data_IF_615538785655
#
_entry.id   IF_615538785655
#
_cell.length_a   1.000
_cell.length_b   1.000
_cell.length_c   1.000
_cell.angle_alpha   90.00
_cell.angle_beta   90.00
_cell.angle_gamma   90.00
#
_symmetry.space_group_name_H-M   'P 1'
#
loop_
_entity.id
_entity.type
_entity.pdbx_description
1 polymer ?
#
# COMPACT_ATOMS: atom_id res chain seq x y z
N UNK A 1 47.04 -34.62 6.84
CA UNK A 1 46.89 -33.89 5.47
C UNK A 1 46.17 -34.97 4.64
N UNK A 2 44.63 -34.16 4.19
CA UNK A 2 43.98 -34.62 3.47
C UNK A 2 43.36 -33.51 2.74
N UNK A 3 43.64 -33.18 1.56
CA UNK A 3 43.40 -31.91 0.44
C UNK A 3 41.78 -32.17 0.25
N UNK A 4 40.66 -31.66 0.66
CA UNK A 4 39.57 -31.14 0.31
C UNK A 4 39.52 -30.60 -0.92
N UNK A 5 38.91 -31.16 -1.75
CA UNK A 5 38.36 -30.58 -3.26
C UNK A 5 37.39 -30.05 -3.61
N UNK A 6 37.63 -28.83 -3.19
CA UNK A 6 36.46 -27.39 -4.08
C UNK A 6 35.82 -28.06 -5.20
N UNK A 7 34.49 -27.96 -5.25
CA UNK A 7 34.10 -28.49 -6.74
C UNK A 7 33.36 -26.70 -6.93
N UNK A 8 34.34 -25.89 -7.63
CA UNK A 8 33.69 -24.84 -8.66
C UNK A 8 32.90 -25.26 -9.32
N UNK A 9 31.41 -24.79 -9.04
CA UNK A 9 30.48 -24.89 -10.48
C UNK A 9 30.58 -23.53 -11.18
N UNK A 10 31.48 -23.94 -13.01
CA UNK A 10 31.17 -22.77 -13.32
C UNK A 10 29.92 -22.17 -14.03
N UNK A 11 29.23 -21.67 -13.49
CA UNK A 11 28.44 -20.44 -14.03
C UNK A 11 28.91 -20.05 -15.51
N UNK A 12 27.69 -20.01 -16.68
CA UNK A 12 27.99 -20.03 -17.96
C UNK A 12 27.42 -18.66 -18.41
N UNK A 13 28.76 -17.75 -18.86
CA UNK A 13 28.33 -16.54 -19.22
C UNK A 13 27.54 -16.58 -20.55
N UNK A 14 26.28 -15.76 -20.66
CA UNK A 14 26.02 -15.83 -21.90
C UNK A 14 26.37 -14.73 -22.55
N UNK A 15 27.59 -14.85 -24.08
CA UNK A 15 28.13 -14.12 -24.20
C UNK A 15 27.19 -13.51 -26.03
N UNK A 16 27.06 -12.69 -25.98
CA UNK A 16 25.69 -11.54 -27.05
C UNK A 16 26.57 -11.82 -28.44
N UNK A 17 26.78 -12.70 -29.15
CA UNK A 17 26.49 -11.91 -30.18
C UNK A 17 25.99 -11.79 -31.42
N UNK A 18 26.38 -10.07 -31.70
CA UNK A 18 25.13 -9.44 -33.09
C UNK A 18 25.86 -9.56 -33.86
N UNK A 19 24.86 -9.92 -35.14
CA UNK A 19 25.50 -9.92 -36.32
C UNK A 19 24.06 -9.35 -37.55
N UNK A 20 24.85 -8.39 -38.38
CA UNK A 20 23.56 -7.68 -39.07
C UNK A 20 23.30 -8.34 -39.64
N UNK A 21 21.85 -7.49 -40.47
CA UNK A 21 21.23 -7.21 -41.61
C UNK A 21 20.71 -8.29 -42.89
N UNK A 22 19.59 -7.67 -43.05
CA UNK A 22 19.14 -7.71 -44.46
C UNK A 22 17.60 -6.85 -44.52
N UNK A 23 17.26 -6.20 -45.13
CA UNK A 23 16.65 -5.44 -45.86
C UNK A 23 15.35 -5.92 -46.74
N UNK A 24 14.33 -6.23 -46.40
CA UNK A 24 12.85 -6.64 -47.56
C UNK A 24 11.67 -5.99 -46.98
N UNK A 25 11.80 -5.26 -48.39
CA UNK A 25 10.33 -4.15 -47.88
C UNK A 25 8.87 -4.96 -47.80
N UNK A 26 8.20 -3.84 -47.05
CA UNK A 26 6.91 -3.15 -47.47
C UNK A 26 5.51 -4.52 -47.16
N UNK A 27 5.03 -4.59 -45.93
CA UNK A 27 3.51 -4.64 -46.71
C UNK A 27 2.42 -3.87 -45.76
N UNK A 28 1.99 -2.87 -45.89
CA UNK A 28 0.69 -2.33 -44.47
C UNK A 28 -0.30 -3.24 -44.30
N UNK A 29 -0.44 -3.44 -42.63
CA UNK A 29 -1.80 -3.68 -43.01
C UNK A 29 -1.72 -2.92 -41.21
N UNK A 30 -3.49 -2.33 -41.02
CA UNK A 30 -3.82 -1.29 -40.11
C UNK A 30 -3.53 -2.64 -38.86
N UNK A 31 -3.53 -1.82 -37.27
CA UNK A 31 -3.43 -2.32 -36.34
C UNK A 31 -4.72 -2.72 -35.91
N UNK A 32 -4.51 -3.98 -35.01
CA UNK A 32 -5.44 -4.07 -34.34
C UNK A 32 -4.83 -4.32 -32.64
N UNK A 33 -5.53 -3.69 -32.05
CA UNK A 33 -5.60 -3.53 -30.63
C UNK A 33 -6.01 -4.74 -30.21
N UNK A 34 -4.50 -5.40 -29.68
CA UNK A 34 -4.64 -6.96 -28.70
C UNK A 34 -5.07 -6.47 -27.35
N UNK A 35 -6.40 -6.26 -26.81
CA UNK A 35 -6.81 -6.20 -25.52
C UNK A 35 -6.06 -6.85 -25.01
N UNK A 36 -5.05 -7.40 -23.81
CA UNK A 36 -4.95 -8.83 -22.99
C UNK A 36 -6.07 -8.59 -22.49
N UNK A 37 -7.02 -9.94 -22.53
CA UNK A 37 -7.89 -10.59 -21.44
C UNK A 37 -6.73 -11.25 -20.24
N UNK A 38 -7.24 -10.24 -19.33
CA UNK A 38 -6.73 -11.22 -18.08
C UNK A 38 -7.23 -12.43 -17.98
N UNK A 39 -6.40 -13.27 -17.65
CA UNK A 39 -6.48 -15.10 -17.45
C UNK A 39 -7.18 -14.78 -16.32
N UNK A 40 -7.89 -15.41 -15.65
CA UNK A 40 -8.52 -15.86 -14.36
C UNK A 40 -8.43 -17.44 -13.97
N UNK A 41 -7.56 -17.78 -14.00
CA UNK A 41 -7.30 -18.71 -13.89
C UNK A 41 -7.90 -18.88 -12.33
N UNK A 42 -9.27 -19.54 -12.45
CA UNK A 42 -9.89 -20.16 -11.02
C UNK A 42 -9.56 -21.46 -10.59
N UNK A 43 -8.98 -21.35 -9.24
CA UNK A 43 -8.21 -22.37 -8.65
C UNK A 43 -9.08 -23.45 -7.43
N UNK A 44 -9.08 -24.86 -7.95
CA UNK A 44 -9.78 -25.65 -7.12
C UNK A 44 -9.96 -25.40 -5.71
N UNK A 45 -8.55 -25.32 -5.33
CA UNK A 45 -8.17 -25.47 -3.56
C UNK A 45 -8.82 -23.96 -2.71
N UNK A 46 -9.40 -23.16 -3.39
CA UNK A 46 -9.33 -22.03 -2.49
C UNK A 46 -7.81 -20.90 -2.28
N UNK A 47 -6.78 -21.42 -2.56
CA UNK A 47 -5.16 -21.26 -2.24
C UNK A 47 -5.67 -19.69 -3.70
N UNK A 48 -5.45 -18.65 -3.36
CA UNK A 48 -5.55 -17.34 -3.47
C UNK A 48 -4.22 -17.23 -4.66
N UNK A 49 -4.80 -17.37 -5.93
CA UNK A 49 -3.51 -16.89 -7.25
C UNK A 49 -3.22 -15.42 -7.06
N UNK A 50 -2.27 -15.25 -6.81
CA UNK A 50 -1.26 -13.59 -7.35
C UNK A 50 -2.11 -13.24 -8.41
N UNK A 51 -2.99 -12.51 -8.70
CA UNK A 51 -3.32 -11.94 -9.68
C UNK A 51 -1.94 -10.85 -9.77
N UNK A 52 -1.31 -11.36 -10.93
CA UNK A 52 -0.26 -10.36 -10.94
C UNK A 52 -0.96 -8.60 -11.52
N UNK A 53 -0.45 -7.71 -10.15
CA UNK A 53 -0.49 -6.85 -10.43
C UNK A 53 -0.07 -6.03 -11.35
N UNK A 54 -0.16 -5.96 -12.55
CA UNK A 54 0.99 -4.72 -13.25
C UNK A 54 0.98 -3.56 -12.32
N UNK A 55 1.84 -3.64 -11.73
CA UNK A 55 2.49 -3.11 -10.86
C UNK A 55 4.11 -2.04 -12.00
N UNK A 56 3.42 -0.60 -12.63
CA UNK A 56 4.10 -0.02 -13.06
C UNK A 56 6.20 0.34 -12.56
N UNK A 57 6.16 -0.11 -11.47
CA UNK A 57 7.39 0.32 -10.80
C UNK A 57 8.18 -1.16 -10.67
N UNK A 58 7.68 -2.55 -11.54
CA UNK A 58 8.59 -3.46 -11.11
C UNK A 58 9.69 -2.98 -11.47
N UNK A 59 11.08 -3.61 -10.90
CA UNK A 59 12.48 -3.28 -11.38
C UNK A 59 12.73 -4.46 -12.62
N UNK A 60 13.45 -3.27 -13.58
CA UNK A 60 13.59 -4.14 -14.73
C UNK A 60 14.46 -5.74 -14.87
N UNK A 61 13.97 -6.52 -15.55
CA UNK A 61 14.06 -8.06 -15.23
C UNK A 61 15.80 -8.07 -15.32
N UNK A 62 16.39 -8.70 -14.40
CA UNK A 62 17.95 -8.79 -14.42
C UNK A 62 18.41 -7.59 -13.74
N UNK A 63 17.74 -6.53 -12.87
CA UNK A 63 18.35 -5.52 -12.01
C UNK A 63 19.06 -6.14 -10.78
N UNK A 64 19.99 -5.57 -10.26
CA UNK A 64 20.70 -6.05 -9.13
C UNK A 64 19.84 -6.11 -7.73
N UNK A 65 20.03 -7.09 -7.05
CA UNK A 65 19.25 -7.13 -5.65
C UNK A 65 19.11 -5.64 -5.25
N UNK A 66 18.23 -5.12 -4.69
CA UNK A 66 18.39 -3.71 -4.00
C UNK A 66 18.51 -4.16 -2.48
N UNK A 67 20.25 -3.39 -2.29
CA UNK A 67 20.04 -3.56 -0.36
C UNK A 67 20.56 -1.82 0.05
N UNK A 68 19.57 -1.71 0.89
CA UNK A 68 19.63 -0.33 1.59
C UNK A 68 19.16 -0.29 3.07
N UNK A 69 19.91 0.66 3.45
CA UNK A 69 19.92 0.88 4.84
C UNK A 69 18.95 1.97 5.44
N UNK A 70 18.13 1.10 6.07
CA UNK A 70 16.77 1.94 6.47
C UNK A 70 17.51 3.00 6.82
N UNK A 71 16.10 4.15 7.47
CA UNK A 71 16.60 5.55 7.84
C UNK A 71 17.09 6.12 8.94
N UNK A 72 17.06 4.98 9.87
CA UNK A 72 17.27 4.81 11.51
C UNK A 72 18.34 4.44 11.24
N UNK A 73 19.39 3.54 10.14
CA UNK A 73 20.24 2.53 10.73
C UNK A 73 20.20 1.29 11.51
N UNK A 74 18.96 1.24 12.04
CA UNK A 74 18.80 -0.08 12.93
C UNK A 74 17.83 -1.26 11.57
N UNK A 75 17.80 -1.37 10.44
CA UNK A 75 17.14 -2.18 9.28
C UNK A 75 17.71 -2.06 8.41
N UNK A 76 18.14 -3.24 7.67
CA UNK A 76 18.50 -3.24 5.97
C UNK A 76 17.45 -3.39 4.89
N UNK A 77 16.94 -2.80 4.13
CA UNK A 77 15.89 -3.57 3.28
C UNK A 77 16.26 -3.81 2.06
N UNK A 78 15.93 -5.05 1.86
CA UNK A 78 16.13 -6.25 0.70
C UNK A 78 15.07 -6.61 -0.25
N UNK A 79 15.17 -5.79 -1.74
CA UNK A 79 14.59 -5.84 -2.42
C UNK A 79 14.62 -6.31 -3.95
N UNK A 80 13.87 -6.76 -4.63
CA UNK A 80 13.89 -7.28 -6.29
C UNK A 80 14.28 -9.46 -5.99
N UNK A 81 15.10 -9.28 -6.90
CA UNK A 81 15.40 -10.44 -7.54
C UNK A 81 16.39 -10.63 -6.33
N UNK A 82 17.12 -12.11 -6.03
CA UNK A 82 18.15 -12.40 -5.52
C UNK A 82 19.40 -12.77 -6.50
N UNK A 83 20.12 -11.83 -6.71
CA UNK A 83 21.05 -12.07 -7.99
C UNK A 83 22.33 -12.04 -7.34
N UNK A 84 23.20 -12.60 -8.27
CA UNK A 84 25.08 -12.53 -7.67
C UNK A 84 25.36 -12.38 -7.06
N UNK A 85 26.43 -11.74 -6.36
CA UNK A 85 26.86 -11.06 -5.36
C UNK A 85 25.79 -10.15 -3.99
N UNK A 86 24.58 -10.97 -3.77
CA UNK A 86 23.50 -9.72 -3.25
C UNK A 86 24.30 -10.21 -1.77
N UNK A 87 24.27 -11.48 -1.30
CA UNK A 87 25.20 -11.77 -0.12
C UNK A 87 26.36 -11.13 0.25
N UNK A 88 27.19 -11.05 -0.28
CA UNK A 88 28.17 -9.82 -0.32
C UNK A 88 28.35 -8.59 0.04
N UNK A 89 27.24 -8.19 -0.99
CA UNK A 89 26.58 -6.75 -0.57
C UNK A 89 26.47 -6.42 1.09
N UNK A 90 25.63 -7.48 1.17
CA UNK A 90 25.03 -7.42 2.33
C UNK A 90 25.77 -7.54 3.48
N UNK A 91 26.73 -8.46 3.45
CA UNK A 91 27.93 -8.31 4.37
C UNK A 91 28.20 -6.92 4.71
N UNK A 92 28.75 -6.97 3.35
CA UNK A 92 29.67 -5.46 3.37
C UNK A 92 28.90 -4.07 4.60
N UNK A 93 27.42 -4.41 3.77
CA UNK A 93 26.70 -3.14 4.73
C UNK A 93 26.25 -3.24 6.07
N UNK A 94 26.14 -5.20 6.59
CA UNK A 94 26.56 -5.32 8.18
C UNK A 94 27.70 -5.04 8.80
N UNK A 95 28.90 -5.16 8.15
CA UNK A 95 29.71 -5.16 8.38
C UNK A 95 30.38 -3.19 8.52
N UNK A 96 29.45 -2.62 8.50
CA UNK A 96 29.36 -0.86 8.15
C UNK A 96 28.75 -0.52 9.34
N UNK A 97 27.86 -0.99 9.55
CA UNK A 97 26.78 -0.55 10.56
C UNK A 97 26.15 -1.70 11.17
N UNK A 98 26.91 -1.51 12.29
CA UNK A 98 26.84 -2.91 13.49
C UNK A 98 25.42 -2.63 14.26
N UNK A 99 24.42 -1.29 13.96
CA UNK A 99 23.35 -1.65 14.84
C UNK A 99 22.23 -2.15 14.00
N UNK A 100 22.47 -2.83 13.18
CA UNK A 100 21.35 -2.90 12.26
C UNK A 100 21.15 -4.11 12.94
N UNK A 101 19.77 -4.22 13.46
CA UNK A 101 18.93 -5.63 14.24
C UNK A 101 18.04 -6.25 13.15
N UNK A 102 17.65 -5.34 12.09
CA UNK A 102 16.63 -6.59 11.44
C UNK A 102 16.89 -6.30 10.07
N UNK A 103 16.08 -7.19 9.45
CA UNK A 103 16.40 -6.99 7.73
C UNK A 103 15.02 -7.00 7.39
N UNK A 104 14.79 -6.14 6.62
CA UNK A 104 12.89 -6.08 5.43
C UNK A 104 13.61 -6.86 4.73
N UNK A 105 12.46 -7.94 3.62
CA UNK A 105 12.51 -8.53 2.80
C UNK A 105 11.77 -8.60 2.22
N UNK A 106 11.69 -8.32 0.83
CA UNK A 106 10.43 -7.90 -0.55
C UNK A 106 11.00 -8.39 -1.82
N UNK A 107 11.06 -9.41 -1.91
CA UNK A 107 11.83 -10.23 -2.98
C UNK A 107 10.34 -11.46 -3.77
N UNK A 108 10.82 -11.48 -4.28
CA UNK A 108 10.50 -12.76 -5.35
C UNK A 108 11.19 -14.20 -5.62
N UNK A 109 12.15 -14.02 -4.88
CA UNK A 109 13.18 -15.02 -5.13
C UNK A 109 14.44 -14.47 -5.87
N UNK A 110 14.68 -15.75 -6.60
CA UNK A 110 16.17 -15.63 -7.30
C UNK A 110 17.04 -16.88 -6.86
N UNK A 111 18.41 -16.60 -6.77
CA UNK A 111 19.53 -17.71 -6.83
C UNK A 111 19.30 -18.08 -5.53
N UNK A 112 19.08 -19.66 -5.38
CA UNK A 112 19.09 -20.33 -4.39
C UNK A 112 20.25 -20.17 -3.43
N UNK A 113 21.35 -20.05 -3.85
CA UNK A 113 22.96 -20.19 -3.07
C UNK A 113 22.99 -18.63 -2.21
N UNK A 114 22.06 -17.66 -3.07
CA UNK A 114 22.23 -16.33 -2.48
C UNK A 114 21.11 -16.21 -1.28
N UNK A 115 20.17 -16.82 -1.28
CA UNK A 115 19.17 -16.70 -0.57
C UNK A 115 19.67 -17.53 0.63
N UNK A 116 20.54 -19.11 0.72
CA UNK A 116 21.03 -19.26 1.69
C UNK A 116 22.25 -18.70 2.42
N UNK A 117 22.88 -18.05 1.71
CA UNK A 117 24.08 -17.32 2.29
C UNK A 117 23.41 -15.52 2.86
N UNK A 118 22.48 -15.43 2.34
CA UNK A 118 21.61 -14.02 3.23
C UNK A 118 21.55 -14.95 4.59
N UNK A 119 20.70 -15.65 4.37
CA UNK A 119 20.13 -16.64 5.74
C UNK A 119 21.26 -16.80 6.48
N UNK A 120 22.48 -17.12 6.28
CA UNK A 120 23.80 -17.60 7.03
C UNK A 120 23.87 -16.18 7.62
N UNK A 121 24.60 -15.16 6.90
CA UNK A 121 24.21 -13.73 7.55
C UNK A 121 23.27 -13.15 8.75
N UNK A 122 22.04 -13.96 8.23
CA UNK A 122 20.83 -13.08 9.08
C UNK A 122 21.12 -13.88 10.57
N UNK A 123 20.84 -15.23 10.38
CA UNK A 123 21.57 -16.18 11.93
C UNK A 123 22.78 -15.87 12.61
N UNK A 124 24.24 -15.45 11.85
CA UNK A 124 24.95 -14.94 12.48
C UNK A 124 24.87 -13.82 13.04
N UNK A 125 24.69 -12.70 12.35
CA UNK A 125 24.03 -11.60 13.15
C UNK A 125 22.99 -11.14 13.94
N UNK A 126 22.55 -12.49 14.22
CA UNK A 126 20.95 -12.20 15.16
C UNK A 126 19.91 -11.76 14.67
N UNK A 127 19.70 -10.79 13.69
CA UNK A 127 18.82 -10.29 12.86
C UNK A 127 16.98 -10.80 13.23
N UNK A 128 16.66 -10.23 13.10
CA UNK A 128 14.70 -10.03 13.11
C UNK A 128 14.37 -10.08 11.78
N UNK A 129 13.82 -10.95 10.72
CA UNK A 129 13.18 -10.83 9.79
C UNK A 129 11.79 -10.37 9.79
N UNK A 130 11.50 -9.83 8.89
CA UNK A 130 10.55 -9.15 8.21
C UNK A 130 9.92 -9.33 7.34
N UNK A 131 8.72 -9.51 6.68
CA UNK A 131 8.42 -9.26 5.34
C UNK A 131 6.85 -8.48 5.36
N UNK A 132 7.55 -7.18 4.85
CA UNK A 132 5.78 -6.29 4.98
C UNK A 132 5.01 -6.50 4.00
N UNK A 133 5.92 -6.89 2.41
CA UNK A 133 4.44 -6.90 1.35
C UNK A 133 4.79 -8.68 1.03
N UNK A 134 5.65 -9.41 0.07
CA UNK A 134 5.85 -10.48 -0.05
C UNK A 134 7.38 -10.97 0.10
N UNK A 135 7.63 -12.14 0.03
CA UNK A 135 8.96 -13.05 0.18
C UNK A 135 8.18 -14.27 -0.51
N UNK A 136 8.88 -14.69 -1.68
CA UNK A 136 8.81 -15.97 -2.45
C UNK A 136 10.07 -16.93 -2.70
N UNK A 137 9.94 -18.45 -3.00
CA UNK A 137 11.04 -19.19 -3.39
C UNK A 137 12.30 -18.58 -2.66
N UNK A 138 13.66 -18.21 -3.12
CA UNK A 138 14.87 -18.46 -2.84
C UNK A 138 14.76 -17.30 -1.33
N UNK A 139 13.83 -16.34 -1.46
CA UNK A 139 13.31 -15.29 -0.39
C UNK A 139 13.62 -15.74 0.94
N UNK A 140 12.98 -17.37 0.64
CA UNK A 140 12.03 -17.65 2.26
C UNK A 140 13.24 -18.72 3.24
N UNK A 141 14.05 -18.92 2.02
CA UNK A 141 15.22 -19.28 2.95
C UNK A 141 16.02 -19.01 3.96
N UNK A 142 16.27 -17.25 3.44
CA UNK A 142 16.57 -16.22 4.02
C UNK A 142 15.52 -15.70 5.19
N UNK A 143 14.22 -15.86 4.72
CA UNK A 143 13.57 -15.51 5.91
C UNK A 143 13.63 -16.30 7.13
N UNK A 144 13.52 -17.62 7.42
CA UNK A 144 13.62 -18.39 8.05
C UNK A 144 14.95 -18.67 8.65
N UNK A 145 15.79 -17.75 8.47
CA UNK A 145 16.96 -17.71 9.37
C UNK A 145 16.90 -16.35 10.53
N UNK A 146 16.01 -15.63 10.46
CA UNK A 146 15.81 -14.72 11.51
C UNK A 146 15.83 -15.03 13.31
N UNK A 147 16.01 -14.61 14.12
CA UNK A 147 15.87 -14.72 15.52
C UNK A 147 14.48 -14.53 15.71
N UNK A 148 14.08 -13.86 15.40
CA UNK A 148 12.42 -13.56 15.38
C UNK A 148 11.82 -13.35 13.64
N UNK A 149 11.06 -14.33 13.21
CA UNK A 149 10.15 -13.86 11.89
C UNK A 149 8.76 -13.28 12.36
N UNK A 150 8.78 -12.60 11.37
CA UNK A 150 7.83 -11.58 11.86
C UNK A 150 7.03 -11.66 10.02
N UNK A 151 5.94 -11.18 10.14
CA UNK A 151 5.31 -11.01 8.73
C UNK A 151 3.59 -9.61 8.88
N UNK A 152 3.58 -9.14 8.22
CA UNK A 152 2.49 -8.21 8.34
C UNK A 152 1.51 -8.77 8.04
N UNK A 153 0.08 -8.96 8.68
CA UNK A 153 -0.77 -9.80 8.49
C UNK A 153 -1.62 -9.68 6.74
N UNK A 154 -1.26 -9.30 5.74
CA UNK A 154 -1.59 -9.09 4.51
C UNK A 154 -0.38 -9.36 3.55
N UNK A 155 0.72 -9.78 4.41
CA UNK A 155 2.15 -10.27 3.20
C UNK A 155 1.67 -11.70 3.06
N UNK A 156 2.70 -11.84 1.71
CA UNK A 156 2.26 -13.20 1.27
C UNK A 156 4.11 -13.73 1.14
N UNK A 157 4.29 -15.25 1.70
CA UNK A 157 4.72 -15.61 1.25
C UNK A 157 4.58 -16.95 0.79
N UNK A 158 5.57 -17.18 -0.40
CA UNK A 158 5.14 -17.98 -1.48
C UNK A 158 6.46 -19.27 -2.05
N UNK A 159 6.08 -20.60 -1.84
CA UNK A 159 6.69 -21.65 -1.71
C UNK A 159 6.87 -22.45 -2.81
N UNK A 160 8.05 -22.99 -3.73
CA UNK A 160 7.91 -24.07 -4.36
C UNK A 160 8.89 -24.97 -4.43
N UNK A 161 8.92 -25.99 -5.03
CA UNK A 161 10.46 -27.05 -5.41
C UNK A 161 11.23 -26.34 -5.83
N UNK A 162 13.01 -26.25 -5.85
CA UNK A 162 14.05 -25.69 -6.18
C UNK A 162 13.75 -26.09 -7.90
N UNK A 163 14.33 -25.27 -9.04
CA UNK A 163 14.84 -25.62 -10.20
C UNK A 163 16.06 -25.10 -10.62
N UNK A 164 16.69 -25.72 -11.80
CA UNK A 164 17.48 -25.15 -12.84
C UNK A 164 16.62 -24.62 -13.70
N UNK A 165 17.26 -23.63 -14.84
CA UNK A 165 16.90 -23.73 -15.90
C UNK A 165 18.07 -24.18 -17.02
N UNK A 166 17.54 -24.61 -17.68
CA UNK A 166 18.27 -25.38 -19.06
C UNK A 166 18.32 -24.22 -20.01
N UNK A 167 19.51 -24.63 -21.14
CA UNK A 167 19.81 -23.78 -21.94
C UNK A 167 19.11 -22.97 -22.98
N UNK A 168 17.63 -24.29 -22.87
CA UNK A 168 16.68 -24.13 -23.64
C UNK A 168 15.73 -23.18 -23.22
N UNK A 169 15.32 -22.83 -22.06
CA UNK A 169 14.73 -22.27 -20.68
C UNK A 169 13.81 -23.18 -19.94
N UNK A 170 13.68 -24.34 -20.24
CA UNK A 170 12.95 -25.28 -19.20
C UNK A 170 12.56 -25.14 -17.73
N UNK A 171 12.47 -25.30 -17.57
CA UNK A 171 12.40 -25.30 -15.98
C UNK A 171 12.69 -26.84 -15.34
N UNK A 172 14.03 -27.51 -14.47
CA UNK A 172 14.27 -28.68 -14.58
C UNK A 172 14.23 -28.99 -13.02
N UNK A 173 13.80 -29.75 -12.67
CA UNK A 173 13.18 -29.87 -10.96
C UNK A 173 14.75 -30.64 -10.44
N UNK A 174 15.41 -29.65 -9.41
CA UNK A 174 16.51 -30.57 -8.44
C UNK A 174 16.40 -30.79 -7.34
N UNK A 175 17.39 -31.46 -7.06
CA UNK A 175 17.25 -32.05 -5.46
C UNK A 175 16.91 -30.51 -4.18
N UNK A 176 15.84 -30.89 -3.84
CA UNK A 176 15.32 -30.10 -3.24
C UNK A 176 15.37 -30.31 -1.49
N UNK A 177 16.76 -31.49 -0.92
CA UNK A 177 17.22 -32.18 0.32
C UNK A 177 17.93 -31.04 0.86
N UNK A 178 18.86 -30.08 0.37
CA UNK A 178 19.29 -28.99 0.79
C UNK A 178 18.02 -28.06 1.91
N UNK A 179 17.63 -27.68 0.62
CA UNK A 179 16.04 -26.48 1.33
C UNK A 179 15.48 -27.30 2.47
N UNK A 180 15.29 -28.59 2.08
CA UNK A 180 14.29 -29.50 3.22
C UNK A 180 15.09 -29.29 4.56
N UNK A 181 16.39 -29.25 4.48
CA UNK A 181 16.90 -29.42 5.39
C UNK A 181 17.73 -28.23 6.42
N UNK A 182 17.20 -26.90 5.87
CA UNK A 182 17.53 -25.86 5.76
C UNK A 182 16.35 -25.60 6.78
N UNK A 183 15.02 -25.72 6.31
CA UNK A 183 13.40 -25.12 6.56
C UNK A 183 13.58 -25.89 8.13
N UNK A 184 13.32 -27.64 7.68
CA UNK A 184 13.42 -28.12 9.35
C UNK A 184 14.26 -28.06 9.98
N UNK A 185 15.84 -27.36 9.85
CA UNK A 185 16.64 -26.76 11.09
C UNK A 185 16.37 -25.53 11.38
N UNK A 186 15.68 -24.50 10.90
CA UNK A 186 14.73 -23.31 11.37
C UNK A 186 13.53 -23.50 12.25
N UNK A 187 13.00 -24.90 12.28
CA UNK A 187 12.16 -25.67 13.40
C UNK A 187 10.73 -25.46 12.64
N UNK A 188 10.58 -25.62 11.17
CA UNK A 188 9.24 -25.91 10.39
C UNK A 188 8.82 -27.26 10.38
N UNK A 189 7.33 -27.22 10.78
CA UNK A 189 6.88 -28.63 10.65
C UNK A 189 7.10 -29.58 9.70
N UNK A 190 7.23 -30.46 9.29
CA UNK A 190 7.88 -31.26 8.54
C UNK A 190 6.42 -31.60 7.31
N UNK A 191 5.77 -31.91 7.88
CA UNK A 191 4.59 -31.96 6.60
C UNK A 191 4.16 -30.73 6.05
N UNK A 192 4.57 -29.48 6.22
CA UNK A 192 4.17 -27.95 5.61
C UNK A 192 5.77 -28.20 4.53
N UNK A 193 7.17 -28.27 5.26
CA UNK A 193 8.19 -28.71 4.63
C UNK A 193 7.95 -29.06 3.21
N UNK A 194 7.46 -30.77 3.97
CA UNK A 194 7.15 -31.39 2.30
C UNK A 194 5.54 -31.16 1.71
N UNK A 195 4.86 -30.09 1.94
CA UNK A 195 3.89 -29.29 1.10
C UNK A 195 4.40 -28.62 0.25
N UNK A 196 5.24 -27.49 0.86
CA UNK A 196 6.08 -26.76 -0.13
C UNK A 196 6.71 -26.86 -1.27
N UNK A 197 7.69 -28.30 -0.38
CA UNK A 197 8.98 -28.82 -1.79
C UNK A 197 8.36 -29.86 -2.81
N UNK A 198 6.62 -30.01 -3.07
CA UNK A 198 5.93 -30.81 -3.40
C UNK A 198 5.53 -29.66 -4.79
N UNK A 199 5.69 -28.65 -4.34
CA UNK A 199 5.18 -27.32 -5.08
C UNK A 199 5.63 -27.70 -6.47
N UNK A 200 5.28 -27.67 -7.55
CA UNK A 200 5.54 -27.58 -9.25
C UNK A 200 6.65 -25.94 -8.85
N UNK A 201 7.58 -25.55 -9.83
CA UNK A 201 8.44 -24.99 -9.80
C UNK A 201 7.30 -23.10 -10.74
N UNK A 202 6.69 -23.85 -11.43
CA UNK A 202 5.72 -22.99 -12.44
C UNK A 202 4.56 -22.69 -11.41
N UNK A 203 4.14 -23.15 -10.47
CA UNK A 203 2.98 -23.09 -9.48
C UNK A 203 3.99 -22.89 -7.87
N UNK A 204 2.81 -21.68 -7.64
CA UNK A 204 2.97 -21.49 -6.03
C UNK A 204 2.25 -22.25 -4.65
N UNK A 205 2.68 -22.46 -3.76
CA UNK A 205 1.98 -22.35 -2.24
C UNK A 205 2.18 -21.17 -1.58
N UNK A 206 1.36 -20.49 -1.40
CA UNK A 206 0.72 -19.22 -0.60
C UNK A 206 0.12 -19.40 0.56
N UNK A 207 0.43 -19.85 1.74
CA UNK A 207 -0.53 -19.80 3.00
C UNK A 207 -1.29 -18.47 3.39
N UNK A 208 -1.89 -18.41 4.46
CA UNK A 208 -2.33 -18.00 5.05
C UNK A 208 -1.68 -17.13 6.23
N UNK A 209 -1.41 -16.06 6.61
CA UNK A 209 -0.42 -16.10 8.24
C UNK A 209 -0.31 -16.26 9.26
N UNK A 210 -1.68 -17.24 9.66
CA UNK A 210 -1.91 -17.79 10.67
C UNK A 210 -1.21 -19.55 10.38
N UNK A 211 -1.48 -19.83 9.23
CA UNK A 211 -0.87 -20.88 8.58
C UNK A 211 0.26 -20.67 9.08
N UNK A 212 1.17 -19.90 8.74
CA UNK A 212 2.76 -19.62 8.41
C UNK A 212 2.88 -19.81 9.95
N UNK A 213 2.69 -19.31 11.13
CA UNK A 213 2.43 -18.96 12.56
C UNK A 213 2.32 -20.69 13.07
N UNK A 214 1.69 -21.68 12.48
CA UNK A 214 1.70 -22.80 12.91
C UNK A 214 2.22 -23.62 13.04
N UNK A 215 2.48 -23.53 11.49
CA UNK A 215 3.54 -24.14 10.83
C UNK A 215 5.00 -23.80 11.19
N UNK A 216 4.89 -22.86 11.77
CA UNK A 216 6.35 -22.31 12.61
C UNK A 216 7.24 -21.80 11.62
N UNK A 217 6.69 -21.23 10.33
CA UNK A 217 7.75 -20.52 9.62
C UNK A 217 7.91 -19.26 9.67
N UNK A 218 6.65 -18.07 10.51
CA UNK A 218 6.66 -17.30 10.93
C UNK A 218 6.48 -17.25 11.99
N UNK A 219 7.41 -16.31 13.64
CA UNK A 219 6.97 -16.52 15.01
C UNK A 219 6.23 -15.68 15.53
N UNK A 220 5.64 -14.79 14.73
CA UNK A 220 4.37 -13.75 14.72
C UNK A 220 3.96 -12.93 13.76
N UNK A 221 2.38 -12.37 13.78
CA UNK A 221 2.15 -11.18 12.87
C UNK A 221 2.27 -9.92 13.27
N UNK A 222 3.03 -8.96 12.56
CA UNK A 222 3.74 -7.55 12.72
C UNK A 222 2.38 -6.50 12.43
N UNK A 223 2.29 -6.01 13.60
CA UNK A 223 1.27 -4.58 13.16
C UNK A 223 1.99 -3.68 11.68
N UNK A 224 1.48 -3.02 11.26
CA UNK A 224 2.03 -2.03 10.08
C UNK A 224 2.42 -0.92 11.14
N UNK A 225 2.40 -0.80 12.16
CA UNK A 225 2.85 0.90 13.07
C UNK A 225 4.28 -0.01 13.14
N UNK A 226 4.36 -1.17 13.57
CA UNK A 226 5.60 -1.87 14.42
C UNK A 226 6.89 -1.36 13.50
N UNK A 227 6.98 -1.30 12.34
CA UNK A 227 8.44 -0.89 11.67
C UNK A 227 7.93 -0.05 10.71
N UNK A 228 8.99 1.03 10.76
CA UNK A 228 9.28 2.28 9.22
C UNK A 228 9.19 1.93 8.35
N UNK A 229 8.40 0.64 7.65
CA UNK A 229 8.05 0.34 6.44
C UNK A 229 7.53 1.14 5.42
N UNK A 230 7.58 1.24 4.18
CA UNK A 230 7.09 2.19 3.58
C UNK A 230 6.82 1.70 1.95
N UNK A 231 6.24 2.47 1.53
CA UNK A 231 6.09 2.33 -0.26
C UNK A 231 7.48 3.23 -0.78
N UNK A 232 7.77 3.95 -0.38
CA UNK A 232 9.30 4.90 -0.67
C UNK A 232 10.28 3.57 -0.39
N UNK A 233 10.47 2.60 -0.15
CA UNK A 233 11.51 2.09 -0.40
C UNK A 233 12.59 1.74 -1.57
N UNK A 234 11.38 1.36 -2.66
CA UNK A 234 11.82 1.64 -3.84
C UNK A 234 12.67 3.05 -4.37
N UNK A 235 12.18 3.70 -4.01
CA UNK A 235 12.67 5.29 -4.17
C UNK A 235 12.20 6.59 -3.66
N UNK A 236 13.14 6.58 -2.49
CA UNK A 236 12.86 7.99 -1.67
C UNK A 236 13.15 9.00 -2.19
N UNK A 237 12.60 9.78 -2.95
CA UNK A 237 12.88 10.79 -3.68
C UNK A 237 11.34 12.03 -3.75
N UNK A 238 11.48 13.28 -4.38
CA UNK A 238 10.18 13.83 -4.52
C UNK A 238 8.77 13.61 -5.39
N UNK A 239 9.15 12.91 -6.55
CA UNK A 239 8.26 12.16 -7.98
C UNK A 239 8.12 10.95 -7.24
N UNK A 240 8.26 10.37 -6.66
CA UNK A 240 7.82 9.29 -6.19
C UNK A 240 6.79 9.46 -4.82
N UNK A 241 7.17 10.17 -3.62
CA UNK A 241 6.63 10.69 -2.76
C UNK A 241 5.30 11.70 -3.24
N UNK A 242 5.07 12.03 -4.33
CA UNK A 242 4.24 12.28 -4.90
C UNK A 242 3.76 11.46 -5.54
N UNK A 243 3.80 11.37 -5.78
CA UNK A 243 2.72 9.88 -6.62
C UNK A 243 2.09 8.77 -5.84
N UNK A 244 3.29 8.71 -4.96
CA UNK A 244 2.03 8.08 -3.01
C UNK A 244 1.02 8.57 -2.38
N UNK A 245 1.41 9.92 -2.59
CA UNK A 245 -0.02 10.67 -1.88
C UNK A 245 -1.13 10.77 -2.75
N UNK A 246 -1.17 10.96 -4.57
CA UNK A 246 -2.04 10.87 -5.49
C UNK A 246 -2.57 9.32 -5.61
N UNK A 247 -1.51 8.48 -4.93
CA UNK A 247 -2.55 7.42 -5.08
C UNK A 247 -3.43 6.84 -4.16
N UNK A 248 -2.80 7.65 -2.59
CA UNK A 248 -3.68 7.08 -1.60
C UNK A 248 -4.66 8.06 -1.84
N UNK A 249 -4.80 9.49 -1.98
CA UNK A 249 -5.73 10.34 -2.22
C UNK A 249 -5.91 11.06 -3.48
N UNK A 250 -6.60 10.07 -4.25
CA UNK A 250 -6.33 10.50 -5.59
C UNK A 250 -7.23 11.97 -5.85
N UNK A 251 -8.26 12.76 -5.04
CA UNK A 251 -9.12 13.69 -5.10
C UNK A 251 -8.06 14.50 -5.47
N UNK A 252 -6.65 14.67 -4.66
CA UNK A 252 -5.92 15.98 -4.62
C UNK A 252 -5.46 16.54 -6.47
N UNK A 253 -5.41 15.26 -7.55
CA UNK A 253 -5.33 15.81 -8.38
C UNK A 253 -6.37 17.18 -8.73
N UNK A 254 -7.66 17.09 -8.34
CA UNK A 254 -8.14 18.38 -8.92
C UNK A 254 -8.19 18.87 -7.70
N UNK A 255 -7.84 19.15 -6.96
CA UNK A 255 -7.28 20.38 -6.00
C UNK A 255 -6.15 20.97 -6.50
N UNK A 256 -5.18 20.39 -7.06
CA UNK A 256 -3.82 20.77 -7.57
C UNK A 256 -4.32 21.53 -9.14
N UNK A 257 -4.78 20.83 -9.37
CA UNK A 257 -5.60 21.90 -10.37
C UNK A 257 -5.88 23.02 -10.54
N UNK A 258 -6.78 23.09 -9.82
CA UNK A 258 -7.67 24.56 -9.08
C UNK A 258 -6.45 25.38 -7.91
N UNK A 259 -5.61 24.35 -7.06
CA UNK A 259 -5.11 25.31 -6.20
C UNK A 259 -3.84 24.84 -6.53
N UNK A 260 -2.39 25.28 -7.60
CA UNK A 260 -1.11 24.99 -7.88
C UNK A 260 -0.29 24.83 -6.57
N UNK A 261 0.45 23.84 -6.78
CA UNK A 261 1.37 23.74 -5.13
C UNK A 261 0.46 23.15 -4.34
N UNK A 262 -0.44 22.40 -3.91
CA UNK A 262 -1.40 21.84 -2.58
C UNK A 262 -0.38 20.92 -2.43
N UNK A 263 0.21 19.98 -3.51
CA UNK A 263 0.41 18.45 -3.43
C UNK A 263 2.23 18.47 -3.03
N UNK A 264 2.53 19.46 -3.17
CA UNK A 264 4.27 19.44 -2.68
C UNK A 264 4.43 19.58 -1.20
N UNK A 265 3.95 20.21 -0.49
CA UNK A 265 4.16 20.52 0.54
C UNK A 265 3.50 18.56 1.52
N UNK A 266 2.80 18.36 1.06
CA UNK A 266 2.25 16.88 1.49
C UNK A 266 3.32 15.73 1.16
N UNK A 267 3.76 15.74 -0.28
CA UNK A 267 4.47 14.92 -0.84
C UNK A 267 6.12 15.24 0.65
N UNK A 268 6.30 16.37 0.34
CA UNK A 268 7.35 16.92 1.07
C UNK A 268 7.86 16.12 2.51
N UNK A 269 6.29 16.10 3.24
CA UNK A 269 6.07 16.29 4.52
C UNK A 269 6.19 13.81 4.87
N UNK A 270 5.96 13.45 3.81
CA UNK A 270 5.50 12.07 3.84
C UNK A 270 6.99 11.76 3.10
N UNK A 271 7.70 12.43 2.66
CA UNK A 271 9.33 12.19 2.22
C UNK A 271 10.06 12.31 3.51
N UNK A 272 10.04 13.28 4.25
CA UNK A 272 10.69 14.11 5.02
C UNK A 272 10.44 12.64 6.73
N UNK A 273 8.99 12.13 6.56
CA UNK A 273 8.84 11.61 7.65
C UNK A 273 9.37 9.91 7.49
N UNK A 274 9.32 9.86 5.98
CA UNK A 274 10.29 8.11 5.70
C UNK A 274 11.76 8.52 5.71
N UNK A 275 12.51 9.59 5.77
CA UNK A 275 13.89 10.00 6.06
C UNK A 275 14.24 9.46 7.80
N UNK A 276 12.72 9.67 8.75
CA UNK A 276 12.73 9.94 9.59
C UNK A 276 12.42 8.54 10.39
N UNK A 277 12.13 8.13 9.99
CA UNK A 277 11.49 6.50 10.30
C UNK A 277 10.14 6.60 10.71
N UNK A 278 9.61 7.16 10.09
CA UNK A 278 7.96 6.77 10.63
C UNK A 278 7.85 5.36 10.20
N UNK A 279 7.01 4.94 10.58
CA UNK A 279 5.87 3.86 10.28
C UNK A 279 4.86 4.45 9.60
N UNK A 280 4.40 3.48 8.10
CA UNK A 280 3.64 3.46 6.98
C UNK A 280 2.66 4.35 7.52
N UNK A 281 2.02 3.56 8.16
CA UNK A 281 0.54 3.39 8.74
C UNK A 281 0.33 4.61 9.27
N UNK A 282 1.24 5.68 9.87
CA UNK A 282 1.08 6.98 10.60
C UNK A 282 1.85 8.27 9.26
N UNK A 283 2.24 7.48 8.81
CA UNK A 283 2.70 8.81 7.49
C UNK A 283 1.23 8.78 6.61
N UNK A 284 0.48 7.51 6.21
CA UNK A 284 -0.67 6.88 5.06
C UNK A 284 -1.68 8.12 6.00
N UNK A 285 -1.43 8.00 7.24
CA UNK A 285 -2.93 8.95 8.10
C UNK A 285 -2.30 10.22 8.18
N UNK A 286 -1.16 10.97 8.41
CA UNK A 286 -0.40 11.72 7.88
C UNK A 286 -1.02 12.64 6.89
N UNK A 287 -0.60 11.71 5.77
CA UNK A 287 -1.35 12.30 4.26
C UNK A 287 -2.35 12.70 4.28
N UNK A 288 -3.99 11.67 4.67
CA UNK A 288 -5.36 12.02 4.68
C UNK A 288 -5.47 12.91 5.13
N UNK A 289 -4.89 13.19 6.57
CA UNK A 289 -5.18 14.53 7.61
C UNK A 289 -5.17 15.41 6.80
N UNK A 290 -3.60 15.90 5.71
CA UNK A 290 -3.37 17.03 5.60
C UNK A 290 -4.38 17.36 4.45
N UNK A 291 -4.15 16.06 3.14
CA UNK A 291 -5.27 16.34 2.16
C UNK A 291 -6.82 16.09 2.56
N UNK A 292 -7.33 15.63 4.18
CA UNK A 292 -8.53 16.42 4.72
C UNK A 292 -8.62 17.71 4.75
N UNK A 293 -7.82 18.93 5.28
CA UNK A 293 -7.22 19.83 5.40
C UNK A 293 -7.49 20.75 3.77
N UNK A 294 -6.64 20.30 2.83
CA UNK A 294 -6.89 21.18 1.62
C UNK A 294 -8.02 21.15 0.89
N UNK A 295 -8.72 19.49 0.81
CA UNK A 295 -9.44 19.26 0.19
C UNK A 295 -11.30 20.17 0.83
N UNK A 296 -11.24 20.03 1.94
CA UNK A 296 -11.60 21.61 3.23
C UNK A 296 -11.40 22.89 2.45
N UNK A 297 -11.01 22.92 2.72
CA UNK A 297 -9.95 24.70 2.25
C UNK A 297 -10.85 24.95 0.99
N UNK A 298 -10.67 24.06 -0.60
CA UNK A 298 -11.01 23.59 -1.63
C UNK A 298 -12.62 24.21 -1.83
N UNK A 299 -13.28 23.47 -0.90
CA UNK A 299 -14.65 23.19 -1.21
C UNK A 299 -15.58 24.78 0.15
N UNK A 300 -14.72 25.25 0.76
CA UNK A 300 -15.39 26.16 1.98
C UNK A 300 -15.98 27.29 1.30
N UNK A 301 -15.64 27.79 0.16
CA UNK A 301 -16.21 29.48 -0.18
C UNK A 301 -16.81 29.03 -1.31
N UNK A 302 -17.30 27.29 -1.87
CA UNK A 302 -18.44 26.31 -3.00
C UNK A 302 -19.55 27.27 -2.97
N UNK A 303 -20.24 27.37 -3.98
CA UNK A 303 -21.13 28.05 -4.13
C UNK A 303 -22.69 27.20 -3.25
N UNK A 304 -23.76 27.92 -2.84
CA UNK A 304 -24.88 27.13 -2.23
C UNK A 304 -25.41 25.70 -3.09
N UNK A 305 -25.26 25.69 -4.17
CA UNK A 305 -25.93 24.97 -5.19
C UNK A 305 -24.68 23.78 -4.84
N UNK A 306 -23.49 23.41 -4.65
CA UNK A 306 -21.83 23.26 -4.57
C UNK A 306 -22.35 22.32 -2.93
N UNK A 307 -22.66 22.98 -2.32
CA UNK A 307 -22.66 22.95 -1.06
C UNK A 307 -23.81 21.93 -0.47
N UNK A 308 -24.85 22.41 -1.07
CA UNK A 308 -26.00 21.53 -0.75
C UNK A 308 -26.11 19.98 -1.96
N UNK A 309 -25.41 19.66 -2.66
CA UNK A 309 -25.15 18.51 -3.41
C UNK A 309 -23.81 18.02 -2.41
N UNK A 310 -22.68 18.64 -2.01
CA UNK A 310 -21.94 17.83 -1.28
C UNK A 310 -22.29 17.46 0.26
N UNK A 311 -23.35 17.81 0.82
CA UNK A 311 -24.48 17.82 1.92
C UNK A 311 -25.04 16.69 1.42
N UNK A 312 -26.02 16.52 0.54
CA UNK A 312 -26.53 15.38 0.04
C UNK A 312 -25.82 13.82 -0.23
N UNK A 313 -24.43 14.60 -0.99
CA UNK A 313 -23.43 13.17 -1.25
C UNK A 313 -22.86 12.29 0.37
N UNK A 314 -22.92 13.45 1.30
CA UNK A 314 -22.26 12.99 2.66
C UNK A 314 -23.49 12.46 3.55
N UNK A 315 -24.80 12.68 3.74
CA UNK A 315 -26.12 12.45 4.05
C UNK A 315 -26.68 10.79 3.49
N UNK A 316 -26.30 10.60 2.30
CA UNK A 316 -26.11 9.18 1.43
C UNK A 316 -25.09 8.34 2.02
N UNK A 317 -23.97 8.89 2.32
CA UNK A 317 -23.08 8.05 2.27
C UNK A 317 -22.88 7.56 4.02
N UNK A 318 -23.05 8.23 5.16
CA UNK A 318 -23.88 7.98 6.40
C UNK A 318 -25.08 6.86 6.19
N UNK A 319 -26.16 7.16 5.46
CA UNK A 319 -27.23 6.22 4.83
C UNK A 319 -26.95 5.27 4.53
N UNK A 320 -25.88 4.98 4.04
CA UNK A 320 -25.49 3.43 3.10
C UNK A 320 -24.27 2.91 4.15
N UNK A 321 -24.13 3.10 5.45
CA UNK A 321 -22.92 3.26 6.31
C UNK A 321 -24.02 1.73 6.77
N UNK A 322 -23.59 0.39 6.95
CA UNK A 322 -23.69 -0.65 8.18
C UNK A 322 -23.39 0.54 9.60
N UNK A 323 -24.12 -0.25 11.33
CA UNK A 323 -23.88 0.00 12.41
C UNK A 323 -22.94 -0.55 12.92
N UNK A 324 -21.87 -1.37 12.16
CA UNK A 324 -20.49 -1.73 12.76
C UNK A 324 -19.44 -0.91 11.88
N UNK A 325 -19.50 -0.14 10.78
CA UNK A 325 -18.78 0.62 10.05
C UNK A 325 -18.82 1.90 10.44
N UNK A 326 -18.26 2.82 11.96
CA UNK A 326 -18.24 3.73 12.66
C UNK A 326 -17.34 4.77 11.73
N UNK A 327 -16.64 4.00 10.57
CA UNK A 327 -15.53 5.38 9.65
C UNK A 327 -16.21 6.33 9.61
N UNK A 328 -17.25 6.23 8.75
CA UNK A 328 -18.41 7.35 7.58
C UNK A 328 -18.28 8.60 8.90
N UNK A 329 -19.38 7.77 10.10
CA UNK A 329 -19.41 8.68 11.33
C UNK A 329 -18.20 9.70 11.80
N UNK A 330 -17.52 9.22 11.90
CA UNK A 330 -15.64 10.00 12.56
C UNK A 330 -15.66 10.64 11.33
N UNK A 331 -15.21 10.36 10.36
CA UNK A 331 -14.90 11.43 9.20
C UNK A 331 -15.92 12.07 9.07
N UNK A 332 -17.25 12.33 8.79
CA UNK A 332 -18.07 13.40 8.95
C UNK A 332 -17.81 14.38 10.32
N UNK A 333 -17.82 14.11 11.10
CA UNK A 333 -17.66 14.93 12.41
C UNK A 333 -16.29 15.81 12.34
N UNK A 334 -15.32 15.38 11.38
CA UNK A 334 -14.20 16.19 11.02
C UNK A 334 -14.01 17.08 10.44
N UNK A 335 -15.53 16.66 8.98
CA UNK A 335 -15.80 17.27 7.87
C UNK A 335 -15.78 16.79 6.77
N UNK A 336 -16.38 17.68 5.72
CA UNK A 336 -16.34 17.29 4.06
C UNK A 336 -15.16 16.67 3.74
N UNK A 337 -13.43 17.47 4.12
CA UNK A 337 -12.78 17.09 3.66
C UNK A 337 -12.24 15.11 3.90
N UNK A 338 -12.33 15.42 5.45
CA UNK A 338 -12.16 13.82 5.89
C UNK A 338 -12.79 12.88 4.96
N UNK A 339 -14.35 12.98 5.06
CA UNK A 339 -15.08 12.45 4.32
C UNK A 339 -14.82 11.79 2.93
N UNK A 340 -14.05 12.88 1.89
CA UNK A 340 -13.83 12.55 0.84
C UNK A 340 -12.28 12.06 0.57
N UNK A 341 -11.59 12.29 1.90
CA UNK A 341 -10.25 11.60 1.57
C UNK A 341 -9.86 10.29 2.50
N UNK A 342 -10.76 9.79 2.78
CA UNK A 342 -10.82 8.12 3.90
C UNK A 342 -10.47 7.15 2.70
N UNK A 343 -10.06 6.23 3.27
CA UNK A 343 -9.52 4.88 2.30
C UNK A 343 -10.89 4.47 1.79
N UNK A 344 -10.45 4.04 0.65
CA UNK A 344 -11.80 2.87 -0.14
C UNK A 344 -12.81 3.59 -0.91
N UNK A 345 -12.87 4.86 -0.89
CA UNK A 345 -13.80 5.11 -1.95
C UNK A 345 -14.26 4.35 -3.16
N UNK A 346 -14.95 4.27 -3.49
CA UNK A 346 -15.55 3.38 -4.80
C UNK A 346 -15.30 4.46 -5.99
N UNK A 347 -15.53 4.21 -7.09
CA UNK A 347 -15.33 4.94 -8.58
C UNK A 347 -16.64 6.00 -8.50
N UNK A 348 -18.03 5.53 -7.89
CA UNK A 348 -19.00 5.98 -8.18
C UNK A 348 -18.49 7.46 -7.29
N UNK A 349 -17.87 7.18 -6.02
CA UNK A 349 -18.03 7.96 -4.71
C UNK A 349 -16.89 9.40 -4.96
N UNK A 350 -15.51 8.83 -5.70
CA UNK A 350 -14.28 9.19 -6.24
C UNK A 350 -15.32 10.20 -7.50
N UNK A 351 -15.45 9.98 -8.13
CA UNK A 351 -16.47 10.55 -9.76
C UNK A 351 -17.13 11.83 -9.24
N UNK A 352 -18.04 11.68 -7.92
CA UNK A 352 -18.57 12.67 -7.26
C UNK A 352 -17.74 13.62 -6.68
N UNK A 353 -17.10 12.98 -6.02
CA UNK A 353 -16.27 13.85 -5.18
C UNK A 353 -15.78 14.70 -6.18
N UNK A 354 -14.87 14.29 -7.18
CA UNK A 354 -14.22 15.04 -8.24
C UNK A 354 -14.88 15.99 -8.84
N UNK A 355 -16.22 15.55 -9.50
CA UNK A 355 -17.50 16.41 -9.96
C UNK A 355 -17.29 17.67 -8.77
N UNK A 356 -18.11 17.42 -7.77
CA UNK A 356 -17.69 18.50 -6.70
C UNK A 356 -16.80 19.68 -6.49
N UNK A 357 -15.62 19.22 -6.21
CA UNK A 357 -14.49 19.94 -6.44
C UNK A 357 -14.03 20.77 -7.66
N UNK A 358 -14.20 19.86 -8.73
CA UNK A 358 -14.09 20.75 -10.19
C UNK A 358 -15.48 21.88 -9.90
N UNK A 359 -16.54 21.67 -9.63
CA UNK A 359 -17.45 22.90 -9.50
C UNK A 359 -17.25 23.82 -8.65
N UNK A 360 -16.74 23.20 -7.23
CA UNK A 360 -16.06 24.31 -6.07
C UNK A 360 -14.97 25.18 -6.58
N UNK A 361 -13.98 24.62 -7.35
CA UNK A 361 -12.74 25.22 -7.86
C UNK A 361 -12.71 26.37 -9.47
N UNK A 362 -14.07 26.01 -9.58
CA UNK A 362 -14.54 27.08 -10.84
C UNK A 362 -13.75 26.35 -12.45
N UNK A 363 -13.12 24.99 -12.40
CA UNK A 363 -12.65 24.33 -13.35
C UNK A 363 -13.39 24.07 -14.27
N UNK A 364 -13.04 23.72 -14.92
CA UNK A 364 -13.86 23.02 -16.51
C UNK A 364 -13.82 21.60 -16.50
N UNK A 365 -14.81 20.83 -16.54
CA UNK A 365 -15.31 19.22 -16.44
C UNK A 365 -14.49 19.59 -17.56
N UNK A 366 -13.10 18.35 -17.64
CA UNK A 366 -12.46 17.17 -18.88
C UNK A 366 -13.58 16.79 -19.68
N UNK A 367 -14.12 17.40 -20.72
CA UNK A 367 -15.18 16.09 -21.32
C UNK A 367 -14.94 14.59 -21.49
N UNK A 368 -15.76 14.28 -20.25
CA UNK A 368 -15.67 12.70 -20.66
C UNK A 368 -16.53 12.15 -20.90
N UNK A 369 -16.60 11.10 -21.81
CA UNK A 369 -17.26 10.50 -22.86
C UNK A 369 -18.32 10.35 -22.13
N UNK A 370 -19.80 10.32 -23.04
CA UNK A 370 -21.07 9.99 -22.08
C UNK A 370 -20.88 8.60 -21.73
N UNK A 371 -20.87 8.20 -20.39
CA UNK A 371 -21.64 7.19 -19.84
C UNK A 371 -23.22 6.60 -19.58
N UNK A 372 -23.61 5.76 -20.32
CA UNK A 372 -25.31 5.45 -20.63
C UNK A 372 -26.18 5.65 -19.58
N UNK A 373 -27.26 6.14 -19.95
CA UNK A 373 -28.30 6.02 -19.22
C UNK A 373 -28.71 5.34 -17.82
N UNK A 374 -28.64 5.02 -16.78
CA UNK A 374 -29.14 4.50 -15.88
C UNK A 374 -30.59 4.94 -15.59
N UNK A 375 -31.51 4.72 -15.57
CA UNK A 375 -32.88 5.53 -14.92
C UNK A 375 -32.65 5.19 -14.01
N UNK A 376 -32.87 5.87 -12.76
CA UNK A 376 -33.14 6.18 -11.62
C UNK A 376 -34.74 6.16 -11.43
N UNK A 377 -35.40 5.72 -11.24
CA UNK A 377 -37.30 5.80 -10.73
C UNK A 377 -36.83 6.39 -9.60
N UNK A 378 -37.31 7.24 -8.27
CA UNK A 378 -37.32 6.78 -7.40
C UNK A 378 -38.89 7.85 -7.00
N UNK A 379 -39.51 6.73 -6.37
CA UNK A 379 -41.12 7.01 -5.64
C UNK A 379 -41.40 7.61 -4.56
N UNK A 380 -41.90 9.38 -4.66
CA UNK A 380 -42.07 10.61 -3.78
C UNK A 380 -42.78 9.76 -2.84
N UNK A 381 -42.91 9.27 -1.68
CA UNK A 381 -44.03 9.28 -0.76
C UNK A 381 -43.67 8.47 0.55
N UNK A 382 -42.86 9.73 0.95
CA UNK A 382 -43.06 9.69 2.70
C UNK A 382 -42.83 11.33 3.44
N UNK A 383 -43.62 12.05 3.55
CA UNK A 383 -43.31 13.27 4.48
C UNK A 383 -43.53 12.89 5.85
N UNK A 384 -42.67 12.14 6.69
CA UNK A 384 -42.39 12.41 8.12
C UNK A 384 -42.04 13.93 8.09
N UNK A 385 -43.37 14.40 9.17
CA UNK A 385 -43.25 16.01 9.77
C UNK A 385 -42.29 15.44 10.74
N UNK A 386 -40.96 16.03 10.94
CA UNK A 386 -40.27 16.10 12.19
C UNK A 386 -39.81 17.48 12.79
N UNK A 387 -41.02 17.70 13.63
CA UNK A 387 -40.62 19.10 14.77
C UNK A 387 -39.82 19.77 14.90
N UNK A 388 -39.24 21.26 14.52
CA UNK A 388 -37.52 21.61 14.92
C UNK A 388 -37.56 21.60 16.19
N UNK A 389 -36.65 21.39 16.47
CA UNK A 389 -35.93 21.13 17.98
C UNK A 389 -34.44 21.23 17.92
N UNK A 390 -33.94 22.59 17.02
CA UNK A 390 -32.54 22.56 16.85
C UNK A 390 -31.81 22.88 17.87
N UNK A 391 -31.41 22.43 18.93
CA UNK A 391 -30.36 22.38 20.06
C UNK A 391 -29.48 21.95 19.16
N UNK A 392 -28.45 23.47 19.39
CA UNK A 392 -27.11 23.54 19.44
C UNK A 392 -26.28 22.96 19.82
N UNK A 393 -25.76 21.72 19.76
CA UNK A 393 -24.74 20.89 20.45
C UNK A 393 -23.57 20.88 19.84
N UNK A 394 -23.12 21.05 20.12
CA UNK A 394 -21.56 20.74 18.80
C UNK A 394 -21.51 19.69 18.32
N UNK A 395 -20.78 19.58 17.14
CA UNK A 395 -20.92 18.21 16.33
C UNK A 395 -20.34 17.03 16.61
N UNK A 396 -19.18 17.79 16.95
CA UNK A 396 -18.13 16.45 17.69
C UNK A 396 -18.84 15.63 18.85
N UNK A 397 -19.83 16.12 19.67
CA UNK A 397 -20.34 14.95 20.62
C UNK A 397 -21.93 14.41 19.80
N UNK A 398 -22.24 14.53 18.63
CA UNK A 398 -22.86 13.97 17.89
C UNK A 398 -22.96 12.64 17.49
N UNK A 399 -23.23 11.32 17.89
CA UNK A 399 -23.64 9.80 17.26
C UNK A 399 -24.33 10.09 16.16
N UNK A 400 -24.03 8.93 15.26
CA UNK A 400 -23.77 8.82 13.67
C UNK A 400 -25.17 8.59 13.79
N UNK A 401 -26.23 8.69 14.39
CA UNK A 401 -27.69 9.14 14.38
C UNK A 401 -28.42 10.51 14.27
N UNK A 402 -27.25 11.68 15.22
CA UNK A 402 -27.30 13.08 15.74
C UNK A 402 -27.00 13.74 13.88
N UNK A 403 -26.17 12.94 13.66
CA UNK A 403 -25.62 13.43 12.70
C UNK A 403 -26.44 13.23 11.12
N UNK A 404 -26.94 12.36 11.03
CA UNK A 404 -28.00 11.97 10.09
C UNK A 404 -29.43 13.10 10.45
N UNK A 405 -29.47 13.28 11.29
CA UNK A 405 -30.61 13.97 11.68
C UNK A 405 -30.23 15.53 11.12
N UNK A 406 -29.27 15.87 11.55
CA UNK A 406 -28.53 17.21 11.23
C UNK A 406 -28.12 17.92 9.85
N UNK A 407 -28.02 16.83 9.41
CA UNK A 407 -27.53 16.95 7.62
C UNK A 407 -28.93 16.69 6.61
N UNK A 408 -29.92 15.99 7.36
CA UNK A 408 -31.32 15.77 6.90
C UNK A 408 -32.45 17.15 7.24
N UNK A 409 -32.08 17.72 8.53
CA UNK A 409 -32.83 19.46 8.27
C UNK A 409 -32.13 20.31 8.10
N UNK A 410 -30.91 20.51 7.81
CA UNK A 410 -30.44 21.00 7.05
C UNK A 410 -30.78 20.90 5.50
N UNK A 411 -30.78 20.19 4.78
CA UNK A 411 -31.21 19.84 3.32
C UNK A 411 -32.81 19.83 3.03
N UNK A 412 -33.38 19.99 4.40
CA UNK A 412 -35.07 19.67 4.04
C UNK A 412 -35.19 21.65 4.08
N UNK A 413 -34.14 22.40 4.42
CA UNK A 413 -34.25 24.11 3.72
C UNK A 413 -34.24 24.47 2.40
N UNK A 414 -34.73 26.06 2.01
CA UNK A 414 -34.45 26.36 0.45
C UNK A 414 -33.03 26.38 0.32
N UNK A 415 -32.26 26.15 -0.95
CA UNK A 415 -30.93 25.90 -1.17
C UNK A 415 -29.66 27.40 -0.34
N UNK A 416 -30.07 28.35 -0.44
CA UNK A 416 -29.25 29.16 0.18
C UNK A 416 -29.15 28.90 1.64
N UNK A 417 -30.70 28.93 2.83
CA UNK A 417 -30.40 28.81 3.88
C UNK A 417 -30.16 27.25 4.08
N UNK A 418 -30.07 25.84 3.53
CA UNK A 418 -29.54 24.87 3.13
C UNK A 418 -27.69 24.91 3.60
N UNK A 419 -26.94 25.37 2.32
CA UNK A 419 -26.11 25.76 2.65
C UNK A 419 -25.36 26.61 3.63
N UNK A 420 -26.36 27.18 4.37
CA UNK A 420 -25.55 27.68 5.32
C UNK A 420 -26.09 27.15 6.64
N UNK A 421 -26.72 26.50 7.11
CA UNK A 421 -27.24 25.47 7.86
C UNK A 421 -26.11 24.10 7.63
N UNK A 422 -25.86 23.78 6.34
CA UNK A 422 -25.05 22.89 6.27
C UNK A 422 -23.45 23.38 6.41
N UNK A 423 -22.80 24.44 6.53
CA UNK A 423 -21.49 24.88 6.58
C UNK A 423 -20.91 24.43 7.76
N UNK A 424 -21.43 24.61 8.97
CA UNK A 424 -20.96 24.36 10.17
C UNK A 424 -20.52 22.93 10.40
N UNK A 425 -21.68 22.03 9.69
CA UNK A 425 -21.45 20.62 9.14
C UNK A 425 -20.10 20.15 8.73
N UNK A 426 -20.01 20.74 7.24
CA UNK A 426 -19.24 20.59 6.28
C UNK A 426 -18.18 20.62 6.96
N UNK A 427 -17.82 22.23 7.64
CA UNK A 427 -16.84 22.51 7.81
C UNK A 427 -16.16 23.06 9.39
N UNK A 428 -16.18 21.80 10.31
CA UNK A 428 -16.29 22.60 11.71
C UNK A 428 -14.79 23.18 12.11
N UNK A 429 -15.31 24.30 13.08
CA UNK A 429 -14.07 24.58 13.64
C UNK A 429 -13.02 24.00 14.13
N UNK A 430 -11.83 24.12 13.86
CA UNK A 430 -10.47 22.88 14.59
C UNK A 430 -10.79 23.29 16.34
N UNK A 431 -10.06 22.31 16.93
CA UNK A 431 -10.44 22.14 18.23
C UNK A 431 -9.13 23.63 18.90
N UNK A 432 -9.96 24.78 19.73
CA UNK A 432 -8.87 25.42 19.93
C UNK A 432 -8.31 25.07 20.87
N UNK A 433 -6.47 24.10 20.52
CA UNK A 433 -5.89 23.67 21.49
C UNK A 433 -5.89 24.64 22.77
N UNK A 434 -6.25 24.28 24.68
CA UNK A 434 -5.75 25.14 25.14
C UNK A 434 -4.56 25.32 25.33
N UNK A 435 -4.12 26.34 25.47
CA UNK A 435 -2.60 27.02 25.39
C UNK A 435 -2.37 26.33 26.65
N UNK A 436 -0.62 25.63 26.73
CA UNK A 436 -0.26 25.08 27.60
C UNK A 436 0.01 26.67 28.42
N UNK A 437 -0.62 26.54 29.59
CA UNK A 437 -0.31 27.36 31.00
C UNK A 437 1.30 27.70 30.79
N UNK A 438 1.74 28.44 30.50
CA UNK A 438 3.74 28.73 30.81
C UNK A 438 3.51 28.93 31.83
N UNK A 439 3.72 27.78 32.71
CA UNK A 439 4.22 27.40 34.03
C UNK A 439 5.55 28.61 34.25
N UNK A 440 5.64 30.03 34.63
CA UNK A 440 6.32 30.13 35.13
C UNK A 440 7.44 29.70 36.12
N UNK A 441 8.28 28.60 35.57
CA UNK A 441 9.26 28.46 36.83
C UNK A 441 10.12 29.78 37.76
N UNK A 442 9.73 30.23 38.15
CA UNK A 442 10.33 30.65 39.37
C UNK A 442 11.97 30.14 39.60
N UNK A 443 13.11 30.83 39.32
CA UNK A 443 13.93 30.09 39.69
C UNK A 443 14.04 30.78 41.60
N UNK A 444 14.59 29.99 41.97
CA UNK A 444 14.92 30.49 43.09
C UNK A 444 15.99 30.71 43.55
N UNK A 445 16.49 31.64 44.64
CA UNK A 445 17.11 32.48 45.03
C UNK A 445 18.71 31.90 45.25
#
# INVERSE_FOLDING_TARGET
MAAGSRRAVRGAACASIGLAGALIAGFLFPGQDRQAVPRVALDPAGIGLMARVDDPIAAPEGAPTRILLGPEGRDIRLSGELTEGAAERLARLLDAHRRVERIHLTSEGGLVDEGAAIGALIAERGLVTYVPDYCVSACTLAFVRGRERLVRADARLGFHAPYETDPAGLEIAVDSAPERAAYLAAGIRADFVDAALRVRPDDLMIPDTGTLVQAGVASGIADADRFPDSTLDDGADPERARAVVLHDVPLLDAVEAGAPGTIAPIAAWYLDGYQRGRPEGQAVEGVRRMAAQAVGRSLADADPETLVELGRTILQAIRRSSPGRAGICAAAREGAGAVLTRPRLDRTQLAAGRAILTRALGLRAAEEAPAPDAALGGDPARRDTLEAAAGSAPIRGRGCSGLRKAFAAALSRPTGEAAQALHPLLFPAAPTRPRPALEASALPP
#
